data_IF_059499511746
#
_entry.id   IF_059499511746
#
_cell.length_a   1.000
_cell.length_b   1.000
_cell.length_c   1.000
_cell.angle_alpha   90.00
_cell.angle_beta   90.00
_cell.angle_gamma   90.00
#
_symmetry.space_group_name_H-M   'P 1'
#
loop_
_entity.id
_entity.type
_entity.pdbx_description
1 polymer ?
#
# COMPACT_ATOMS: atom_id res chain seq x y z
N UNK A 1 14.73 -15.63 8.53
CA UNK A 1 14.45 -16.39 7.34
C UNK A 1 14.18 -15.37 6.26
N UNK A 2 14.34 -15.59 4.92
CA UNK A 2 13.54 -15.18 3.86
C UNK A 2 12.40 -14.55 3.76
N UNK A 3 11.45 -15.18 5.04
CA UNK A 3 9.92 -15.07 5.23
C UNK A 3 9.71 -13.94 5.98
N UNK A 4 8.38 -13.90 6.08
CA UNK A 4 7.19 -13.35 7.29
C UNK A 4 7.55 -13.64 8.61
N UNK A 5 8.03 -13.35 9.70
CA UNK A 5 8.18 -13.60 11.32
C UNK A 5 7.13 -14.64 11.50
N UNK A 6 5.99 -14.45 11.08
CA UNK A 6 5.35 -15.47 11.59
C UNK A 6 4.57 -16.67 10.82
N UNK A 7 5.14 -16.76 9.46
CA UNK A 7 5.64 -18.25 9.01
C UNK A 7 6.95 -18.49 9.19
N UNK A 8 8.04 -18.16 9.50
CA UNK A 8 9.70 -18.30 9.45
C UNK A 8 8.76 -19.12 11.43
N UNK A 9 8.48 -18.32 12.04
CA UNK A 9 7.92 -19.16 13.74
C UNK A 9 7.48 -20.42 13.33
N UNK A 10 6.35 -20.15 12.86
CA UNK A 10 5.65 -21.65 12.24
C UNK A 10 5.90 -22.86 11.85
N UNK A 11 6.93 -22.05 10.85
CA UNK A 11 7.43 -23.63 9.90
C UNK A 11 9.13 -24.01 10.42
N UNK A 12 9.23 -23.44 11.49
CA UNK A 12 10.76 -23.76 12.12
C UNK A 12 10.41 -24.72 13.53
N UNK A 13 9.25 -24.38 14.38
CA UNK A 13 8.85 -24.99 15.15
C UNK A 13 8.02 -26.45 14.94
N UNK A 14 7.96 -26.60 13.25
CA UNK A 14 7.30 -28.09 12.63
C UNK A 14 8.34 -28.87 12.55
N UNK A 15 7.58 -30.18 12.72
CA UNK A 15 8.33 -31.55 12.50
C UNK A 15 8.69 -31.49 11.14
N UNK A 16 9.74 -32.14 10.53
CA UNK A 16 9.52 -32.88 9.09
C UNK A 16 8.28 -34.20 8.93
N UNK A 17 7.87 -33.42 8.23
CA UNK A 17 6.68 -34.21 7.03
C UNK A 17 5.34 -33.34 7.72
N UNK A 18 5.35 -32.08 8.79
CA UNK A 18 4.25 -31.91 9.12
C UNK A 18 3.77 -30.60 8.54
N UNK A 19 2.40 -30.54 8.61
CA UNK A 19 1.19 -29.53 7.84
C UNK A 19 1.36 -28.60 8.77
N UNK A 20 1.39 -27.33 9.20
CA UNK A 20 1.18 -26.32 9.99
C UNK A 20 0.47 -25.17 9.17
N UNK A 21 -1.02 -24.87 10.20
CA UNK A 21 -1.90 -23.66 9.24
C UNK A 21 -3.21 -24.13 10.34
N UNK A 22 -4.14 -23.25 9.95
CA UNK A 22 -3.77 -22.07 9.22
C UNK A 22 -2.91 -20.92 10.12
N UNK A 23 -2.21 -20.20 9.05
CA UNK A 23 -1.12 -19.20 9.69
C UNK A 23 -1.64 -17.79 9.01
N UNK A 24 -1.74 -16.89 9.94
CA UNK A 24 -2.28 -15.44 9.61
C UNK A 24 -1.38 -14.81 9.52
N UNK A 25 -0.59 -13.93 8.38
CA UNK A 25 -0.08 -12.99 8.38
C UNK A 25 -0.85 -11.76 7.15
N UNK A 26 0.25 -10.70 7.17
CA UNK A 26 -0.48 -9.65 6.35
C UNK A 26 -0.78 -9.76 5.17
N UNK A 27 -0.01 -11.23 4.68
CA UNK A 27 -0.57 -11.07 3.11
C UNK A 27 -1.60 -12.32 2.82
N UNK A 28 -2.54 -12.52 4.36
CA UNK A 28 -3.37 -14.30 4.18
C UNK A 28 -2.99 -15.36 4.80
N UNK A 29 -3.70 -16.09 4.89
CA UNK A 29 -3.36 -17.49 5.61
C UNK A 29 -2.79 -18.07 4.73
N UNK A 30 -1.64 -18.87 5.48
CA UNK A 30 -0.38 -19.48 5.04
C UNK A 30 -1.13 -20.99 5.44
N UNK A 31 -0.53 -22.38 4.43
CA UNK A 31 -1.01 -23.70 5.17
C UNK A 31 0.68 -23.80 4.40
N UNK A 32 1.66 -24.37 5.48
CA UNK A 32 2.61 -24.95 5.34
C UNK A 32 3.08 -26.09 5.57
N UNK A 33 3.42 -27.06 4.68
CA UNK A 33 4.38 -28.49 4.58
C UNK A 33 5.51 -27.99 4.77
N UNK A 34 6.63 -28.79 6.00
CA UNK A 34 7.48 -29.07 6.35
C UNK A 34 8.06 -30.13 5.27
N UNK A 35 8.34 -30.77 4.65
CA UNK A 35 9.29 -31.62 3.74
C UNK A 35 10.73 -31.80 4.84
N UNK A 36 11.29 -31.17 4.98
CA UNK A 36 12.57 -31.62 5.57
C UNK A 36 13.20 -30.45 6.36
N UNK A 37 14.09 -30.63 7.72
CA UNK A 37 14.47 -30.20 8.80
C UNK A 37 15.81 -30.46 8.87
N UNK A 38 17.04 -29.90 8.56
CA UNK A 38 18.59 -30.17 8.46
C UNK A 38 19.41 -28.68 9.33
N UNK A 39 20.65 -28.86 10.04
CA UNK A 39 21.39 -28.22 10.82
C UNK A 39 22.33 -28.51 9.72
N UNK A 40 23.10 -27.06 9.14
CA UNK A 40 24.41 -26.87 8.41
C UNK A 40 24.60 -25.79 9.26
N UNK A 41 26.12 -25.90 9.50
CA UNK A 41 26.97 -24.75 10.04
C UNK A 41 26.51 -24.44 11.60
N UNK A 42 26.04 -25.17 12.17
CA UNK A 42 25.08 -24.69 13.34
C UNK A 42 23.85 -23.88 13.14
N UNK A 43 23.30 -23.91 11.82
CA UNK A 43 21.94 -23.11 11.82
C UNK A 43 21.05 -23.90 11.45
N UNK A 44 19.96 -23.79 12.03
CA UNK A 44 18.62 -24.25 11.48
C UNK A 44 18.29 -24.17 9.90
N UNK A 45 17.94 -24.81 9.14
CA UNK A 45 17.46 -25.02 7.73
C UNK A 45 16.04 -26.00 7.34
N UNK A 46 15.28 -25.26 7.18
CA UNK A 46 14.02 -25.90 6.28
C UNK A 46 13.88 -26.03 5.03
N UNK A 47 13.47 -27.13 4.74
CA UNK A 47 12.92 -27.43 3.46
C UNK A 47 11.12 -26.98 3.69
N UNK A 48 10.44 -25.66 3.05
CA UNK A 48 9.28 -26.19 3.02
C UNK A 48 8.41 -25.84 1.47
N UNK A 49 7.22 -25.63 1.91
CA UNK A 49 6.34 -25.34 0.38
C UNK A 49 5.19 -25.11 1.19
N UNK A 50 4.19 -24.25 0.61
CA UNK A 50 3.20 -23.43 0.89
C UNK A 50 1.99 -22.72 -0.22
N UNK A 51 0.87 -22.80 0.75
CA UNK A 51 -0.31 -22.63 0.06
C UNK A 51 -0.54 -21.26 0.79
N UNK A 52 -0.52 -20.10 -0.15
CA UNK A 52 -0.76 -18.42 0.50
C UNK A 52 -2.76 -18.26 0.09
N UNK A 53 -3.36 -18.46 0.87
CA UNK A 53 -4.82 -18.15 0.70
C UNK A 53 -5.03 -16.78 1.01
N UNK A 54 -4.79 -15.57 0.16
CA UNK A 54 -5.25 -14.38 0.10
C UNK A 54 -6.96 -13.91 0.19
N UNK A 55 -7.03 -12.96 1.46
CA UNK A 55 -7.75 -12.50 2.00
C UNK A 55 -8.36 -11.37 1.12
N UNK A 56 -9.18 -11.60 0.37
CA UNK A 56 -9.85 -10.14 -1.11
C UNK A 56 -11.28 -9.56 -0.03
N UNK A 57 -11.54 -8.29 -0.92
CA UNK A 57 -12.23 -7.68 -0.52
C UNK A 57 -13.16 -8.43 -1.01
N UNK A 58 -14.80 -8.84 -0.47
CA UNK A 58 -15.88 -9.54 -0.18
C UNK A 58 -16.70 -8.61 -1.48
N UNK A 59 -17.34 -9.33 -2.49
CA UNK A 59 -18.13 -8.60 -3.36
C UNK A 59 -18.84 -7.45 -3.07
N UNK A 60 -19.54 -7.65 -1.64
CA UNK A 60 -20.51 -6.80 -0.85
C UNK A 60 -19.67 -5.59 -0.46
N UNK A 61 -18.84 -5.81 0.26
CA UNK A 61 -17.79 -5.24 1.08
C UNK A 61 -17.37 -3.93 -0.25
N UNK A 62 -16.70 -4.54 -1.22
CA UNK A 62 -16.09 -3.84 -2.40
C UNK A 62 -17.06 -2.90 -3.07
N UNK A 63 -18.58 -3.48 -3.34
CA UNK A 63 -19.37 -2.33 -3.98
C UNK A 63 -19.95 -1.39 -2.72
N UNK A 64 -19.49 -1.63 -1.63
CA UNK A 64 -20.08 -0.81 -0.73
C UNK A 64 -19.17 0.33 -0.52
N UNK A 65 -17.60 0.05 -0.46
CA UNK A 65 -16.58 0.96 -0.85
C UNK A 65 -16.28 1.72 -1.95
N UNK A 66 -16.86 1.45 -2.72
CA UNK A 66 -17.01 1.95 -4.56
C UNK A 66 -17.80 2.95 -4.44
N UNK A 67 -19.36 2.69 -4.39
CA UNK A 67 -20.04 3.38 -3.89
C UNK A 67 -19.71 4.98 -2.78
N UNK A 68 -18.93 4.47 -1.75
CA UNK A 68 -18.93 5.60 -0.76
C UNK A 68 -17.67 6.18 -1.25
N UNK A 69 -16.75 5.61 -2.26
CA UNK A 69 -15.69 6.75 -3.29
C UNK A 69 -16.29 7.40 -4.11
N UNK A 70 -17.32 6.68 -5.22
CA UNK A 70 -17.81 7.78 -5.96
C UNK A 70 -18.82 8.96 -5.02
N UNK A 71 -19.36 8.52 -3.92
CA UNK A 71 -20.02 9.78 -3.65
C UNK A 71 -19.38 10.27 -2.99
N UNK A 72 -17.67 10.42 -2.03
CA UNK A 72 -16.69 11.49 -1.70
C UNK A 72 -16.43 12.46 -2.93
N UNK A 73 -16.48 11.79 -4.14
CA UNK A 73 -15.60 11.97 -5.39
C UNK A 73 -16.61 13.62 -5.74
N UNK A 74 -18.17 13.11 -6.10
CA UNK A 74 -18.65 14.41 -6.15
C UNK A 74 -18.99 15.12 -4.97
N UNK A 75 -18.85 14.69 -3.85
CA UNK A 75 -19.40 15.82 -2.70
C UNK A 75 -17.92 16.37 -2.57
N UNK A 76 -16.59 16.09 -2.67
CA UNK A 76 -15.70 16.67 -2.97
C UNK A 76 -15.51 17.79 -3.72
N UNK A 77 -15.73 17.27 -5.07
CA UNK A 77 -15.86 18.05 -6.20
C UNK A 77 -16.58 19.47 -6.33
N UNK A 78 -18.07 19.02 -5.40
CA UNK A 78 -19.33 19.93 -5.44
C UNK A 78 -18.72 20.74 -4.57
N UNK A 79 -18.49 20.53 -2.90
CA UNK A 79 -17.89 20.87 -1.55
C UNK A 79 -16.90 21.44 -1.64
N UNK A 80 -15.76 20.73 -2.23
CA UNK A 80 -14.00 20.97 -1.61
C UNK A 80 -13.92 19.51 -0.99
N UNK A 81 -12.42 19.14 -1.05
CA UNK A 81 -11.63 17.82 -0.59
C UNK A 81 -12.18 17.80 0.89
N UNK A 82 -11.52 19.04 1.32
CA UNK A 82 -11.71 18.81 3.28
C UNK A 82 -12.94 18.62 3.61
N UNK A 83 -14.14 19.52 3.02
CA UNK A 83 -15.39 19.43 3.60
C UNK A 83 -15.93 17.88 3.29
N UNK A 84 -15.21 17.30 2.38
CA UNK A 84 -15.84 16.17 1.81
C UNK A 84 -15.09 14.97 3.56
N UNK A 85 -13.55 15.31 3.48
CA UNK A 85 -13.07 14.95 4.76
C UNK A 85 -14.14 14.30 5.89
N UNK A 86 -14.33 15.42 6.28
CA UNK A 86 -15.05 15.84 7.73
C UNK A 86 -16.28 14.88 7.39
N UNK A 87 -17.49 15.41 6.08
CA UNK A 87 -18.72 14.51 5.80
C UNK A 87 -18.66 13.06 6.07
N UNK A 88 -17.16 12.65 5.69
CA UNK A 88 -17.59 11.52 5.57
C UNK A 88 -16.42 10.39 6.16
N UNK A 89 -15.77 11.19 7.56
CA UNK A 89 -15.18 11.11 8.47
C UNK A 89 -13.68 10.16 8.17
N UNK A 90 -13.50 10.53 7.20
CA UNK A 90 -12.10 9.96 6.88
C UNK A 90 -11.05 11.07 6.60
N UNK A 91 -10.07 10.45 7.58
CA UNK A 91 -8.55 11.02 7.64
C UNK A 91 -7.80 11.02 6.00
N UNK A 92 -7.29 11.89 5.44
CA UNK A 92 -6.63 12.25 4.27
C UNK A 92 -4.88 10.84 4.29
N UNK A 93 -4.75 10.93 3.40
CA UNK A 93 -3.00 10.15 3.44
C UNK A 93 -2.63 11.47 2.31
N UNK A 94 -1.17 11.74 2.37
CA UNK A 94 -0.65 12.63 1.88
C UNK A 94 0.50 11.37 0.85
N UNK A 95 0.70 11.62 -0.47
CA UNK A 95 1.85 10.98 -1.23
C UNK A 95 2.61 11.88 -1.59
N UNK A 96 4.17 11.62 -0.89
CA UNK A 96 4.74 13.02 -1.09
C UNK A 96 6.11 12.63 -2.56
N UNK A 97 6.66 13.17 -3.15
CA UNK A 97 7.61 12.85 -3.92
C UNK A 97 7.28 11.61 -4.59
N UNK A 98 6.09 12.52 -5.39
CA UNK A 98 5.46 11.49 -6.92
C UNK A 98 6.30 11.66 -7.76
N UNK A 99 7.04 10.89 -8.87
CA UNK A 99 7.78 10.94 -9.69
C UNK A 99 6.96 10.68 -10.97
N UNK A 100 6.82 11.11 -12.09
CA UNK A 100 5.85 11.17 -13.43
C UNK A 100 6.50 9.51 -14.24
N UNK A 101 7.46 8.99 -13.67
CA UNK A 101 8.01 7.44 -14.08
C UNK A 101 7.05 6.48 -12.89
N UNK A 102 6.52 7.00 -11.67
CA UNK A 102 6.56 5.97 -10.22
C UNK A 102 4.94 4.95 -11.20
N UNK A 103 4.90 3.98 -10.97
CA UNK A 103 4.03 3.15 -10.99
C UNK A 103 2.90 2.48 -9.90
N UNK A 104 3.73 2.99 -8.78
CA UNK A 104 3.29 2.59 -7.45
C UNK A 104 3.29 3.94 -6.40
N UNK A 105 2.10 3.85 -5.38
CA UNK A 105 2.14 5.24 -4.36
C UNK A 105 2.55 4.57 -2.76
N UNK A 106 3.32 4.97 -2.32
CA UNK A 106 3.62 4.34 -1.05
C UNK A 106 1.94 4.60 -0.31
N UNK A 107 2.06 3.10 0.47
CA UNK A 107 0.55 3.33 1.18
C UNK A 107 -0.21 2.14 0.76
N UNK A 108 -0.49 2.91 -0.98
CA UNK A 108 -1.27 2.69 -2.25
C UNK A 108 -0.97 1.48 -2.52
N UNK A 109 0.26 1.04 -2.98
CA UNK A 109 0.41 -0.02 -3.63
C UNK A 109 0.55 0.27 -5.41
N UNK A 110 0.52 -0.33 -6.38
CA UNK A 110 0.08 -0.06 -7.83
C UNK A 110 -0.94 0.45 -8.13
N UNK A 111 -0.68 1.74 -8.55
CA UNK A 111 -2.10 2.59 -8.50
C UNK A 111 -1.41 3.72 -9.97
N UNK A 112 -1.25 3.52 -10.77
CA UNK A 112 -0.74 4.16 -12.21
C UNK A 112 -1.51 5.37 -12.35
N UNK A 113 -3.06 5.53 -12.35
CA UNK A 113 -3.85 6.80 -12.58
C UNK A 113 -3.73 7.47 -11.62
N UNK A 114 -3.33 7.35 -10.70
CA UNK A 114 -3.23 8.66 -9.86
C UNK A 114 -1.69 9.47 -9.79
N UNK A 115 -1.08 8.62 -10.44
CA UNK A 115 0.30 9.25 -11.13
C UNK A 115 -0.23 10.26 -12.04
N UNK A 116 -0.90 9.42 -13.50
CA UNK A 116 -1.36 9.93 -14.57
C UNK A 116 -1.96 11.22 -14.34
N UNK A 117 -3.45 11.09 -13.34
CA UNK A 117 -3.89 12.34 -12.77
C UNK A 117 -3.09 13.33 -11.93
N UNK A 118 -1.84 13.04 -11.41
CA UNK A 118 -0.96 13.95 -10.96
C UNK A 118 0.21 15.17 -11.94
N UNK A 119 0.33 14.17 -12.71
CA UNK A 119 1.09 14.58 -14.00
C UNK A 119 0.20 15.16 -15.23
N UNK A 120 -0.62 14.84 -15.21
CA UNK A 120 -1.81 15.48 -16.81
C UNK A 120 -1.52 17.01 -16.83
N UNK A 121 -1.45 17.47 -17.99
CA UNK A 121 -1.46 18.94 -18.28
C UNK A 121 -2.11 19.99 -17.71
N UNK A 122 -3.95 19.58 -17.52
CA UNK A 122 -4.84 19.71 -17.24
C UNK A 122 -5.29 19.89 -15.79
N UNK A 123 -4.06 19.20 -14.72
CA UNK A 123 -4.80 19.11 -13.44
C UNK A 123 -4.02 20.06 -12.48
N UNK A 124 -5.09 20.96 -12.48
CA UNK A 124 -4.60 22.26 -11.52
C UNK A 124 -4.26 21.95 -9.94
N UNK A 125 -3.31 23.22 -8.95
CA UNK A 125 -3.71 22.66 -7.78
C UNK A 125 -5.04 22.43 -7.33
N UNK A 126 -5.57 21.93 -6.14
CA UNK A 126 -6.59 21.88 -6.08
C UNK A 126 -7.71 21.32 -5.95
N UNK A 127 -7.47 20.37 -7.83
CA UNK A 127 -8.64 19.73 -8.86
C UNK A 127 -8.19 18.34 -7.61
N UNK A 128 -9.71 17.93 -7.86
CA UNK A 128 -10.09 16.85 -7.35
C UNK A 128 -9.99 15.69 -8.70
N UNK A 129 -9.73 14.48 -8.43
CA UNK A 129 -9.67 13.53 -9.22
C UNK A 129 -10.58 12.74 -8.88
N UNK A 130 -11.37 12.13 -10.54
CA UNK A 130 -12.74 10.63 -10.42
C UNK A 130 -12.35 9.64 -9.39
N UNK A 131 -12.96 8.85 -8.91
CA UNK A 131 -12.72 8.09 -8.49
C UNK A 131 -11.48 6.85 -8.73
N UNK A 132 -10.11 6.93 -8.39
CA UNK A 132 -9.45 5.92 -8.99
C UNK A 132 -9.57 4.39 -8.20
N UNK A 133 -9.06 3.39 -8.43
CA UNK A 133 -9.05 2.33 -7.61
C UNK A 133 -8.07 1.23 -8.45
N UNK A 134 -7.40 0.41 -7.18
CA UNK A 134 -6.24 -0.71 -7.40
C UNK A 134 -6.83 -1.90 -6.97
N UNK A 135 -6.51 -3.60 -6.86
CA UNK A 135 -7.03 -4.30 -6.26
C UNK A 135 -7.60 -4.25 -4.98
N UNK A 136 -6.74 -3.48 -4.60
CA UNK A 136 -6.97 -3.57 -2.28
C UNK A 136 -8.17 -2.16 -2.37
N UNK A 137 -7.77 -1.15 -2.92
CA UNK A 137 -8.01 0.47 -2.44
C UNK A 137 -9.07 0.99 -3.61
N UNK A 138 -9.79 1.80 -3.37
CA UNK A 138 -10.65 2.92 -3.80
C UNK A 138 -9.99 4.21 -3.53
N UNK A 139 -9.48 5.31 -3.99
CA UNK A 139 -9.01 6.27 -3.78
C UNK A 139 -9.37 7.57 -4.65
N UNK A 140 -9.87 8.88 -4.20
CA UNK A 140 -10.08 9.94 -4.79
C UNK A 140 -8.85 11.17 -4.09
N UNK A 141 -8.45 11.70 -5.03
CA UNK A 141 -6.89 12.68 -4.49
C UNK A 141 -7.45 13.63 -5.12
N UNK A 142 -6.44 14.31 -4.24
CA UNK A 142 -6.27 16.29 -4.58
C UNK A 142 -5.12 16.57 -4.76
N UNK A 143 -4.95 17.44 -5.82
CA UNK A 143 -3.81 17.69 -6.05
C UNK A 143 -3.09 19.01 -5.57
N UNK A 144 -2.40 18.59 -4.24
CA UNK A 144 -1.60 19.47 -3.23
C UNK A 144 -0.95 20.34 -3.74
N UNK A 145 0.01 19.68 -4.43
CA UNK A 145 1.66 20.77 -4.88
C UNK A 145 2.10 20.26 -5.89
N UNK A 146 2.76 21.11 -6.51
CA UNK A 146 3.86 20.48 -7.57
C UNK A 146 5.36 21.15 -7.55
N UNK A 147 6.19 20.12 -7.75
CA UNK A 147 7.57 20.44 -7.42
C UNK A 147 7.65 20.79 -8.82
N UNK A 148 8.24 21.82 -9.18
CA UNK A 148 8.71 22.22 -10.61
C UNK A 148 10.30 21.13 -10.86
N UNK A 149 10.13 20.82 -12.23
CA UNK A 149 11.41 20.33 -12.57
C UNK A 149 12.67 21.62 -12.46
N UNK A 150 13.59 20.91 -11.66
CA UNK A 150 14.68 21.62 -11.71
C UNK A 150 15.75 21.86 -10.15
N UNK A 151 17.10 22.22 -10.26
CA UNK A 151 17.56 21.51 -8.95
C UNK A 151 16.62 22.93 -8.12
N UNK A 152 16.64 21.77 -6.54
CA UNK A 152 16.20 22.20 -5.62
C UNK A 152 17.12 23.63 -5.07
N UNK A 153 16.47 24.76 -4.78
CA UNK A 153 17.42 26.31 -3.76
C UNK A 153 17.81 25.33 -2.67
N UNK A 154 18.59 25.37 -2.41
CA UNK A 154 19.48 25.07 -1.29
C UNK A 154 18.63 25.14 0.19
N UNK A 155 18.09 26.24 0.07
CA UNK A 155 16.89 26.33 1.45
C UNK A 155 15.93 25.12 1.32
N UNK A 156 15.50 24.80 0.50
CA UNK A 156 14.50 23.91 0.59
C UNK A 156 15.14 22.29 1.21
N UNK A 157 16.81 21.76 0.88
CA UNK A 157 17.23 20.85 0.98
C UNK A 157 18.19 20.26 2.45
N UNK A 158 17.41 21.61 2.76
CA UNK A 158 18.41 22.08 4.00
C UNK A 158 17.53 21.34 5.44
N UNK A 159 16.13 21.13 5.07
CA UNK A 159 15.47 20.08 6.02
C UNK A 159 15.94 18.90 5.83
N UNK A 160 15.22 18.39 4.96
CA UNK A 160 15.64 16.74 4.31
C UNK A 160 16.54 16.21 4.76
N UNK A 161 17.90 17.15 4.65
CA UNK A 161 19.16 16.43 5.23
C UNK A 161 19.63 16.74 6.78
N UNK A 162 19.38 17.15 7.85
CA UNK A 162 19.28 17.49 9.20
C UNK A 162 18.79 16.15 9.52
N UNK A 163 18.18 15.22 9.56
CA UNK A 163 17.42 13.83 9.91
C UNK A 163 18.52 12.72 9.80
N UNK A 164 19.54 12.81 8.98
CA UNK A 164 20.20 11.97 8.72
C UNK A 164 21.57 11.42 9.55
N UNK A 165 21.66 12.17 10.63
CA UNK A 165 22.96 11.64 11.76
C UNK A 165 22.59 12.11 12.71
N UNK A 166 22.15 10.76 13.52
CA UNK A 166 22.70 10.49 14.98
C UNK A 166 22.58 9.59 15.18
#
# INVERSE_FOLDING_TARGET
>A
GQMVPTFDEAAFSARAGEIVGPVLSRFGYHIIKVHETRQTDGKDEINASHILLKINMGSQTRESLRRNATRFSYDAQDFGFDAALDTHQIAPQKADNLEALSISVRGIGFLRDIVQFAFNDQTEIGTVSDRLENDNFYVVAVLDSIIPEGTSQFENVKEAISRTFT
#
